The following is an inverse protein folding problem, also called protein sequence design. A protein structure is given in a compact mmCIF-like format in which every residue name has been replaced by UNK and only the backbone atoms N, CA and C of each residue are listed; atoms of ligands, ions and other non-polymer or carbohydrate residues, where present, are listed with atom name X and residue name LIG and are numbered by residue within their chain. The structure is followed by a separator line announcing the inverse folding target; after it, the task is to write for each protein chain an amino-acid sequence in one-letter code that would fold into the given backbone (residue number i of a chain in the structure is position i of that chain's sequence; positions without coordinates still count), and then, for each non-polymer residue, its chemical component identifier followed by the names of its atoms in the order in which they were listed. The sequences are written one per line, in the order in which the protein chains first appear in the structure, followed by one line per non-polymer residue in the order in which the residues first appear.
data_IF_781131669396
#
_entry.id   IF_781131669396
#
_cell.length_a   1.000
_cell.length_b   1.000
_cell.length_c   1.000
_cell.angle_alpha   90.00
_cell.angle_beta   90.00
_cell.angle_gamma   90.00
#
_symmetry.space_group_name_H-M   'P 1'
#
loop_
_entity.id
_entity.type
_entity.pdbx_description
1 polymer ?
#
# COMPACT_ATOMS: atom_id res chain seq x y z
N UNK A 1 1.88 40.29 -7.24
CA UNK A 1 0.90 40.16 -6.51
C UNK A 1 1.50 38.50 -6.12
N UNK A 2 1.69 38.32 -4.53
CA UNK A 2 2.25 36.98 -4.31
C UNK A 2 1.24 36.60 -4.10
N UNK A 3 0.30 35.56 -4.04
CA UNK A 3 -1.12 34.58 -3.54
C UNK A 3 -0.19 33.78 -2.32
N UNK A 4 -1.26 34.08 -1.08
CA UNK A 4 -1.48 33.20 -0.36
C UNK A 4 -0.70 32.23 0.55
N UNK A 5 0.10 32.90 1.73
CA UNK A 5 0.34 31.63 2.60
C UNK A 5 -0.56 30.81 3.28
N UNK A 6 -0.52 29.88 3.24
CA UNK A 6 -1.33 29.09 3.83
C UNK A 6 -0.56 29.36 5.53
N UNK A 7 -2.02 29.96 6.45
CA UNK A 7 -1.95 30.14 7.56
C UNK A 7 -1.77 29.24 8.44
N UNK A 8 -0.78 28.65 8.97
CA UNK A 8 -0.94 27.48 10.42
C UNK A 8 -1.98 28.09 11.29
N UNK A 9 -2.81 27.41 11.36
CA UNK A 9 -3.72 27.44 12.57
C UNK A 9 -3.82 26.98 13.47
N UNK A 10 -2.51 26.77 14.15
CA UNK A 10 -1.79 25.51 15.48
C UNK A 10 -1.17 26.46 15.87
N UNK A 11 -1.37 27.66 16.95
CA UNK A 11 -0.64 28.11 17.72
C UNK A 11 -1.62 28.73 19.34
N UNK A 12 -1.23 27.46 19.72
CA UNK A 12 -1.51 27.74 21.07
C UNK A 12 -2.84 26.76 21.81
N UNK A 13 -2.53 24.88 21.67
CA UNK A 13 -2.97 23.96 22.56
C UNK A 13 -2.08 23.13 23.13
N UNK A 14 -2.61 22.99 24.36
CA UNK A 14 -1.60 21.85 24.84
C UNK A 14 -2.28 20.68 24.45
N UNK A 15 -0.89 19.57 24.65
CA UNK A 15 -0.84 18.69 24.20
C UNK A 15 -1.86 17.84 24.28
N UNK A 16 -2.75 17.42 25.14
CA UNK A 16 -3.72 17.44 25.51
C UNK A 16 -5.21 17.28 24.50
N UNK A 17 -5.33 18.64 23.93
CA UNK A 17 -6.00 19.30 22.76
C UNK A 17 -5.85 18.43 21.53
N UNK A 18 -4.57 18.09 21.72
CA UNK A 18 -4.30 17.04 20.24
C UNK A 18 -4.38 15.85 20.19
N UNK A 19 -4.26 15.31 21.20
CA UNK A 19 -4.49 13.79 21.69
C UNK A 19 -6.15 13.78 21.45
N UNK A 20 -6.42 14.10 22.00
CA UNK A 20 -8.38 13.73 22.27
C UNK A 20 -9.01 13.56 21.11
N UNK A 21 -8.60 15.12 20.47
CA UNK A 21 -9.34 15.01 19.00
C UNK A 21 -8.66 13.84 17.90
N UNK A 22 -7.62 13.28 18.09
CA UNK A 22 -7.15 12.38 17.43
C UNK A 22 -7.93 10.82 18.04
N UNK A 23 -8.35 10.86 19.13
CA UNK A 23 -9.31 9.19 19.57
C UNK A 23 -10.92 10.10 18.96
N UNK A 24 -11.05 11.25 18.94
CA UNK A 24 -12.12 11.49 18.51
C UNK A 24 -11.56 10.55 16.92
N UNK A 25 -11.35 11.12 16.20
CA UNK A 25 -10.55 10.99 14.93
C UNK A 25 -10.97 8.96 14.15
N UNK A 26 -10.06 8.66 15.58
CA UNK A 26 -10.35 7.26 15.37
C UNK A 26 -11.59 6.50 15.54
N UNK A 27 -12.18 6.95 16.39
CA UNK A 27 -13.69 6.67 16.66
C UNK A 27 -14.80 7.03 15.43
N UNK A 28 -14.55 8.31 14.72
CA UNK A 28 -15.24 8.80 13.65
C UNK A 28 -15.23 7.69 12.26
N UNK A 29 -13.66 7.28 11.55
CA UNK A 29 -13.01 6.63 11.09
C UNK A 29 -13.40 5.33 11.21
N UNK A 30 -13.33 4.91 12.65
CA UNK A 30 -14.02 3.41 12.75
C UNK A 30 -15.49 3.17 12.54
N UNK A 31 -16.26 4.35 12.75
CA UNK A 31 -17.76 4.10 12.52
C UNK A 31 -18.08 4.27 10.65
N UNK A 32 -16.89 5.19 10.03
CA UNK A 32 -17.06 5.24 8.67
C UNK A 32 -16.85 3.53 8.14
N UNK A 33 -15.65 3.28 8.73
CA UNK A 33 -15.45 1.63 8.50
C UNK A 33 -16.46 0.54 8.41
N UNK A 34 -16.81 1.01 9.46
CA UNK A 34 -18.58 0.23 10.04
C UNK A 34 -19.69 -0.23 9.19
N UNK A 35 -19.65 1.34 8.77
CA UNK A 35 -20.84 1.73 8.09
C UNK A 35 -20.62 0.98 6.20
N UNK A 36 -19.77 1.29 6.32
CA UNK A 36 -19.16 0.55 4.67
C UNK A 36 -19.17 -0.63 4.66
N UNK A 37 -18.90 -1.46 5.63
CA UNK A 37 -19.04 -2.80 5.39
C UNK A 37 -17.52 -3.42 5.43
N UNK A 38 -16.40 -2.59 5.46
CA UNK A 38 -15.26 -3.16 5.70
C UNK A 38 -14.56 -3.79 7.01
N UNK A 39 -15.25 -3.49 7.73
CA UNK A 39 -15.08 -3.99 8.74
C UNK A 39 -16.32 -4.97 9.93
N UNK A 40 -16.39 -5.42 10.37
CA UNK A 40 -17.57 -6.38 10.85
C UNK A 40 -17.47 -6.82 12.51
N UNK A 41 -18.18 -7.10 12.84
CA UNK A 41 -18.38 -7.36 14.36
C UNK A 41 -17.25 -6.78 14.90
N UNK A 42 -16.24 -7.27 15.75
CA UNK A 42 -15.10 -6.73 16.20
C UNK A 42 -13.52 -6.85 15.47
N UNK A 43 -13.54 -6.82 14.46
CA UNK A 43 -12.23 -7.42 13.51
C UNK A 43 -11.84 -5.79 13.04
N UNK A 44 -10.62 -6.15 12.46
CA UNK A 44 -10.16 -4.36 11.94
C UNK A 44 -9.55 -3.97 13.09
N UNK A 45 -8.42 -2.87 12.71
CA UNK A 45 -7.83 -1.66 13.91
C UNK A 45 -7.47 -0.52 13.13
N UNK A 46 -7.06 0.26 13.79
CA UNK A 46 -6.52 1.66 13.51
C UNK A 46 -5.78 2.30 14.58
N UNK A 47 -4.95 3.15 14.07
CA UNK A 47 -3.37 3.56 14.75
C UNK A 47 -3.18 4.68 14.36
N UNK A 48 -2.61 5.82 15.16
CA UNK A 48 -1.61 7.42 15.03
C UNK A 48 -0.52 7.23 15.89
N UNK A 49 0.27 7.35 15.19
CA UNK A 49 1.73 7.70 15.91
C UNK A 49 1.38 9.57 16.93
N UNK A 50 1.38 9.14 17.93
CA UNK A 50 1.52 10.67 18.47
C UNK A 50 2.96 11.21 19.19
N UNK A 51 3.86 10.52 18.91
CA UNK A 51 5.43 10.93 18.60
C UNK A 51 6.31 9.88 18.61
N UNK A 52 7.80 10.12 18.38
CA UNK A 52 8.54 9.47 18.21
C UNK A 52 8.35 8.19 19.04
N UNK A 53 8.00 8.09 20.39
CA UNK A 53 8.18 6.62 20.99
C UNK A 53 6.58 5.67 21.50
N UNK A 54 5.44 6.92 21.11
CA UNK A 54 4.44 6.28 21.83
C UNK A 54 3.67 6.31 20.40
N UNK A 55 1.91 4.93 20.07
CA UNK A 55 1.36 5.44 19.46
C UNK A 55 -0.69 5.30 20.23
N UNK A 56 -1.03 5.32 19.71
CA UNK A 56 -2.42 5.66 20.19
C UNK A 56 -3.23 4.36 19.44
N UNK A 57 -3.48 3.44 19.69
CA UNK A 57 -4.45 2.71 18.82
C UNK A 57 -5.64 1.99 19.45
N UNK A 58 -6.66 1.08 18.37
CA UNK A 58 -7.86 1.03 18.61
C UNK A 58 -7.78 -0.31 20.03
N UNK A 59 -8.76 -0.73 20.70
CA UNK A 59 -8.35 -1.53 21.52
C UNK A 59 -9.03 -3.13 21.13
N UNK A 60 -8.01 -4.31 21.18
CA UNK A 60 -8.74 -5.37 21.17
C UNK A 60 -10.47 -6.00 21.41
N UNK A 61 -10.97 -6.53 20.90
CA UNK A 61 -12.30 -6.97 20.85
C UNK A 61 -13.94 -6.17 20.88
N UNK A 62 -13.30 -5.04 20.40
CA UNK A 62 -14.37 -4.22 20.55
C UNK A 62 -14.86 -3.52 18.97
N UNK A 63 -15.93 -3.73 18.70
CA UNK A 63 -16.72 -2.95 17.21
C UNK A 63 -16.14 -2.09 16.92
N UNK A 64 -15.97 -1.63 15.77
CA UNK A 64 -15.22 0.03 15.73
C UNK A 64 -16.17 1.10 15.41
N UNK A 65 -17.43 0.55 15.05
CA UNK A 65 -18.70 1.30 14.92
C UNK A 65 -19.31 2.05 15.93
N UNK A 66 -18.70 1.84 17.43
CA UNK A 66 -19.38 1.43 18.85
C UNK A 66 -18.72 1.87 19.66
N UNK A 67 -17.11 2.57 19.82
CA UNK A 67 -16.21 2.60 20.51
C UNK A 67 -16.33 4.10 21.27
N UNK A 68 -15.71 4.43 21.96
CA UNK A 68 -16.21 5.87 22.20
C UNK A 68 -14.09 6.70 22.95
N UNK A 69 -13.88 7.90 22.71
CA UNK A 69 -12.84 8.34 22.54
C UNK A 69 -11.99 7.76 24.16
N UNK A 70 -12.23 7.62 25.00
CA UNK A 70 -11.93 7.14 26.64
C UNK A 70 -11.43 5.44 26.68
N UNK A 71 -11.77 5.22 25.37
CA UNK A 71 -11.35 3.48 24.97
C UNK A 71 -10.11 3.45 24.40
N UNK A 72 -9.55 4.39 23.89
CA UNK A 72 -8.29 4.23 22.93
C UNK A 72 -6.98 4.04 24.01
N UNK A 73 -6.28 3.22 23.53
CA UNK A 73 -5.04 2.59 24.36
C UNK A 73 -3.70 3.92 23.55
N UNK A 74 -2.86 3.87 24.55
CA UNK A 74 -1.69 4.24 23.95
C UNK A 74 -0.64 3.09 24.27
N UNK A 75 0.62 2.71 23.07
CA UNK A 75 1.21 1.55 23.19
C UNK A 75 2.92 2.32 22.96
N UNK A 76 3.79 1.78 23.70
CA UNK A 76 5.32 1.85 23.50
C UNK A 76 5.58 1.72 21.98
N UNK A 77 6.49 1.77 21.82
CA UNK A 77 7.15 1.45 20.31
C UNK A 77 7.55 -0.50 20.57
N UNK A 78 7.38 -0.69 21.84
CA UNK A 78 7.84 -2.17 21.52
C UNK A 78 6.07 -3.01 22.27
N UNK A 79 5.13 -2.41 22.05
CA UNK A 79 3.52 -3.05 21.91
C UNK A 79 3.12 -2.82 23.28
N UNK A 80 3.47 -2.57 24.35
CA UNK A 80 3.06 -2.60 25.63
C UNK A 80 2.36 -1.38 26.15
N UNK A 81 1.49 -1.65 26.23
CA UNK A 81 0.01 -0.63 26.59
C UNK A 81 1.03 0.54 28.08
N UNK A 82 0.90 1.77 27.78
CA UNK A 82 1.53 2.36 28.62
C UNK A 82 0.33 3.71 28.94
N UNK A 83 1.04 4.90 29.83
CA UNK A 83 0.23 6.01 30.45
C UNK A 83 -0.94 5.65 31.35
N UNK A 84 -1.49 6.50 31.80
CA UNK A 84 -2.38 5.93 32.55
C UNK A 84 -3.83 5.88 32.31
N UNK A 85 -4.25 4.50 33.11
CA UNK A 85 -5.32 3.98 32.61
C UNK A 85 -7.04 4.56 33.57
N UNK A 86 -7.56 4.64 32.41
CA UNK A 86 -8.90 5.58 32.86
C UNK A 86 -9.94 3.87 33.11
N UNK A 87 -10.88 4.52 33.62
CA UNK A 87 -12.16 3.97 33.83
C UNK A 87 -12.90 2.81 32.61
N UNK A 88 -12.65 3.48 31.88
CA UNK A 88 -13.01 3.00 30.21
C UNK A 88 -12.27 2.30 29.98
N UNK A 89 -10.90 2.11 29.79
CA UNK A 89 -9.80 1.33 29.49
C UNK A 89 -9.04 0.75 30.00
N UNK A 90 -8.89 0.60 31.12
CA UNK A 90 -8.16 -0.28 32.11
C UNK A 90 -8.11 -1.11 31.80
N UNK A 91 -9.33 -2.06 31.36
CA UNK A 91 -9.84 -3.74 31.69
C UNK A 91 -9.09 -4.40 29.83
N UNK A 92 -9.09 -2.94 29.17
CA UNK A 92 -8.98 -3.60 27.56
C UNK A 92 -7.32 -3.64 27.11
N UNK A 93 -6.96 -4.06 26.48
CA UNK A 93 -5.57 -4.61 25.97
C UNK A 93 -6.08 -4.11 24.64
N UNK A 94 -4.26 -3.50 23.99
CA UNK A 94 -4.48 -3.08 22.40
C UNK A 94 -4.65 -4.14 21.25
N UNK A 95 -5.01 -3.97 20.14
CA UNK A 95 -5.50 -4.62 18.83
C UNK A 95 -4.06 -5.85 19.52
N UNK A 96 -4.71 -7.24 19.03
CA UNK A 96 -3.61 -8.63 18.96
C UNK A 96 -2.86 -8.05 17.33
N UNK A 97 -3.19 -6.98 16.37
CA UNK A 97 -1.86 -6.80 16.04
C UNK A 97 -1.33 -5.34 15.87
N UNK A 98 -1.50 -5.20 16.69
CA UNK A 98 -0.48 -4.25 17.35
C UNK A 98 0.87 -3.91 16.69
N UNK A 99 2.15 -5.15 16.61
CA UNK A 99 2.51 -5.04 15.83
C UNK A 99 2.92 -5.17 14.43
N UNK A 100 2.11 -4.93 13.79
CA UNK A 100 2.10 -5.42 12.37
C UNK A 100 2.22 -3.65 12.16
N UNK A 101 1.15 -2.69 12.73
CA UNK A 101 1.23 -1.43 12.97
C UNK A 101 2.28 -0.35 13.02
N UNK A 102 3.37 -1.16 14.49
CA UNK A 102 4.47 -0.58 14.77
C UNK A 102 5.82 -0.78 13.80
N UNK A 103 5.73 -2.32 12.77
CA UNK A 103 6.24 -2.50 12.00
C UNK A 103 6.56 -1.25 10.66
N UNK A 104 5.13 -1.03 10.52
CA UNK A 104 4.81 0.07 9.47
C UNK A 104 5.09 1.41 9.40
N UNK A 105 5.41 2.26 11.20
CA UNK A 105 5.74 2.99 11.47
C UNK A 105 7.36 2.80 11.82
N UNK A 106 7.87 1.95 11.95
CA UNK A 106 9.37 1.64 11.89
C UNK A 106 10.04 1.71 10.83
N UNK A 107 9.64 1.09 9.83
CA UNK A 107 9.84 1.59 8.08
C UNK A 107 9.70 2.61 7.38
N UNK A 108 8.65 3.51 8.02
CA UNK A 108 8.10 4.56 7.87
C UNK A 108 8.19 5.63 8.50
N UNK A 109 8.95 6.54 8.59
CA UNK A 109 9.04 7.67 9.42
C UNK A 109 7.96 8.99 9.14
N UNK A 110 7.46 9.10 8.05
CA UNK A 110 6.77 9.56 6.91
C UNK A 110 5.31 9.52 7.55
N UNK A 111 4.62 8.34 8.10
CA UNK A 111 3.52 8.22 8.17
C UNK A 111 3.39 8.15 9.79
N UNK A 112 2.26 8.56 10.08
CA UNK A 112 1.12 9.42 11.22
C UNK A 112 -0.03 8.47 11.17
N UNK A 113 -0.11 7.82 10.01
CA UNK A 113 -1.95 6.79 10.79
C UNK A 113 -1.15 5.33 10.15
N UNK A 114 -2.08 4.48 10.30
CA UNK A 114 -1.95 3.04 9.79
C UNK A 114 -3.95 2.47 10.20
N UNK A 115 -4.20 1.88 9.07
CA UNK A 115 -5.57 1.21 8.67
C UNK A 115 -5.78 0.03 8.47
N UNK A 116 -5.99 -1.15 9.57
CA UNK A 116 -6.60 -2.32 8.58
C UNK A 116 -8.12 -2.59 8.92
N UNK A 117 -8.34 -3.45 7.38
CA UNK A 117 -9.60 -3.62 7.90
C UNK A 117 -9.72 -5.06 6.63
N UNK A 118 -10.93 -5.38 6.87
CA UNK A 118 -11.35 -6.73 5.83
C UNK A 118 -12.56 -6.14 4.78
N UNK A 119 -12.66 -5.53 3.64
CA UNK A 119 -13.15 -5.23 3.02
C UNK A 119 -13.68 -6.45 1.84
N UNK A 120 -14.72 -6.82 1.73
CA UNK A 120 -15.33 -7.93 1.13
C UNK A 120 -14.48 -8.50 -0.25
N UNK A 121 -14.92 -7.45 -1.10
CA UNK A 121 -14.55 -8.08 -2.17
C UNK A 121 -12.75 -7.86 -2.54
N UNK A 122 -12.03 -7.29 -1.71
CA UNK A 122 -10.71 -7.11 -2.19
C UNK A 122 -10.26 -8.33 -1.30
N UNK A 123 -10.62 -9.20 -0.36
CA UNK A 123 -10.66 -10.61 0.52
C UNK A 123 -10.71 -11.57 -0.83
N UNK A 124 -11.66 -11.30 -1.29
CA UNK A 124 -12.27 -12.31 -1.99
C UNK A 124 -11.36 -12.65 -3.25
N UNK A 125 -10.77 -11.73 -3.71
CA UNK A 125 -10.18 -11.60 -4.83
C UNK A 125 -8.01 -11.53 -4.70
N UNK A 126 -8.06 -11.60 -3.01
CA UNK A 126 -6.96 -12.07 -2.70
C UNK A 126 -6.94 -14.17 -2.64
N UNK A 127 -8.58 -14.33 -1.83
CA UNK A 127 -8.35 -15.52 -2.10
C UNK A 127 -8.67 -16.38 -3.96
N UNK A 128 -9.05 -15.71 -4.82
CA UNK A 128 -9.14 -15.74 -5.76
C UNK A 128 -7.58 -16.08 -6.39
N UNK A 129 -6.77 -15.39 -6.24
CA UNK A 129 -5.64 -15.40 -7.04
C UNK A 129 -5.52 -14.42 -7.74
N UNK A 130 -6.24 -13.06 -7.97
CA UNK A 130 -6.49 -11.87 -8.66
C UNK A 130 -6.29 -10.84 -7.83
N UNK A 131 -4.87 -10.29 -8.72
CA UNK A 131 -4.11 -9.39 -8.27
C UNK A 131 -4.91 -7.86 -8.87
N UNK A 132 -4.82 -6.82 -7.81
CA UNK A 132 -4.81 -5.22 -7.47
C UNK A 132 -3.83 -4.70 -8.24
N UNK A 133 -3.06 -5.27 -8.65
CA UNK A 133 -1.43 -4.41 -9.00
C UNK A 133 -1.45 -4.26 -10.46
N UNK A 134 -2.82 -4.17 -11.29
CA UNK A 134 -3.07 -4.03 -12.58
C UNK A 134 -3.31 -2.30 -12.97
N UNK A 135 -2.65 -1.75 -13.60
CA UNK A 135 -2.88 -0.32 -13.82
C UNK A 135 -4.20 -0.04 -14.45
N UNK A 136 -5.31 -0.12 -14.08
CA UNK A 136 -6.61 -0.17 -14.66
C UNK A 136 -7.86 1.18 -14.67
N UNK A 137 -6.76 1.99 -13.55
CA UNK A 137 -7.37 3.07 -13.09
C UNK A 137 -6.35 4.16 -13.05
N UNK A 138 -6.99 5.57 -13.15
CA UNK A 138 -5.68 6.55 -12.96
C UNK A 138 -5.89 7.18 -11.53
N UNK A 139 -6.88 6.96 -10.81
CA UNK A 139 -7.31 7.64 -9.56
C UNK A 139 -6.56 6.60 -8.31
N UNK A 140 -6.42 5.76 -8.67
CA UNK A 140 -5.77 4.47 -7.70
C UNK A 140 -4.30 4.70 -8.01
N UNK A 141 -3.47 4.46 -9.33
CA UNK A 141 -2.12 4.87 -9.39
C UNK A 141 -1.87 6.12 -9.32
N UNK A 142 -2.50 7.43 -9.22
CA UNK A 142 -2.55 8.27 -8.94
C UNK A 142 -2.26 8.59 -6.91
N UNK A 143 -3.15 8.27 -6.28
CA UNK A 143 -4.03 8.46 -5.29
C UNK A 143 -3.18 7.06 -4.24
N UNK A 144 -2.92 5.78 -4.86
CA UNK A 144 -2.73 4.91 -3.57
C UNK A 144 -1.28 4.46 -4.54
N UNK A 145 -0.81 4.16 -5.57
CA UNK A 145 0.00 3.55 -6.21
C UNK A 145 -0.27 2.04 -6.36
N UNK A 146 1.19 0.76 -6.74
CA UNK A 146 0.46 0.09 -6.60
C UNK A 146 0.15 -1.12 -5.55
N UNK A 147 -0.51 -2.00 -5.51
CA UNK A 147 -1.26 -2.48 -4.76
C UNK A 147 -0.80 -3.60 -4.58
N UNK A 148 0.26 -4.71 -3.66
CA UNK A 148 0.59 -6.10 -4.08
C UNK A 148 0.31 -6.52 -3.01
N UNK A 149 0.12 -7.77 -2.94
CA UNK A 149 -0.22 -9.22 -2.25
C UNK A 149 0.42 -9.32 -1.30
N UNK A 150 0.57 -9.39 0.09
CA UNK A 150 1.37 -10.23 0.79
C UNK A 150 1.55 -11.93 0.35
N UNK A 151 2.61 -12.43 0.67
CA UNK A 151 2.52 -14.46 1.05
C UNK A 151 1.23 -14.11 2.25
N UNK A 152 0.97 -15.53 2.35
CA UNK A 152 -0.18 -15.86 3.71
C UNK A 152 0.55 -15.79 4.77
N UNK A 153 0.04 -15.21 5.82
CA UNK A 153 0.77 -15.64 7.22
C UNK A 153 -0.03 -14.96 8.48
N UNK A 154 0.16 -16.02 9.57
CA UNK A 154 -1.02 -16.10 10.85
C UNK A 154 -1.51 -14.79 11.05
N UNK A 155 -2.68 -14.08 11.07
CA UNK A 155 -2.98 -13.02 11.72
C UNK A 155 -2.52 -12.58 12.96
N UNK A 156 -2.04 -11.61 13.53
CA UNK A 156 -1.42 -11.30 15.22
C UNK A 156 0.08 -12.16 15.32
N UNK A 157 0.46 -12.64 14.66
CA UNK A 157 1.66 -13.28 14.51
C UNK A 157 3.53 -12.28 13.90
N UNK A 158 4.25 -12.86 14.09
CA UNK A 158 5.87 -12.80 13.64
C UNK A 158 5.30 -12.88 12.29
N UNK A 159 5.34 -13.50 11.65
CA UNK A 159 5.25 -14.13 10.46
C UNK A 159 4.72 -13.05 9.41
N UNK A 160 3.27 -12.38 10.05
CA UNK A 160 2.40 -11.01 9.54
C UNK A 160 3.33 -9.70 9.62
N UNK A 161 4.06 -9.65 10.88
CA UNK A 161 5.08 -8.87 10.50
C UNK A 161 6.27 -8.61 9.34
N UNK A 162 6.40 -10.01 9.01
CA UNK A 162 7.61 -9.88 8.64
C UNK A 162 6.87 -10.20 7.03
N UNK A 163 5.88 -10.65 6.87
CA UNK A 163 4.73 -10.20 5.25
C UNK A 163 5.02 -8.87 4.80
N UNK A 164 4.50 -7.92 5.70
CA UNK A 164 4.45 -6.85 4.94
C UNK A 164 6.19 -5.95 5.31
N UNK A 165 7.56 -6.56 6.15
CA UNK A 165 8.16 -5.64 6.03
C UNK A 165 8.72 -4.94 4.84
N UNK A 166 9.22 -5.49 3.73
CA UNK A 166 9.74 -4.93 2.78
C UNK A 166 8.63 -4.45 1.95
N UNK A 167 7.43 -4.61 1.71
CA UNK A 167 6.44 -4.12 0.88
C UNK A 167 5.90 -3.06 1.33
N UNK A 168 6.07 -2.19 2.84
CA UNK A 168 5.62 -1.18 3.52
C UNK A 168 6.27 0.13 3.26
N UNK A 169 7.62 -0.23 2.90
CA UNK A 169 8.74 0.56 2.35
C UNK A 169 8.13 2.00 0.89
N UNK A 170 7.93 0.81 0.24
CA UNK A 170 7.14 1.36 -1.18
C UNK A 170 5.89 1.93 -1.43
N UNK A 171 4.93 1.11 -0.55
CA UNK A 171 3.57 1.20 -0.73
C UNK A 171 2.57 1.82 0.40
N UNK A 172 2.03 2.45 0.01
CA UNK A 172 0.43 3.04 1.22
C UNK A 172 -0.65 2.29 1.16
N UNK A 173 -0.70 0.90 0.72
CA UNK A 173 -1.32 -0.32 0.72
C UNK A 173 -1.25 -1.13 -0.05
N UNK A 174 -1.60 -2.12 0.59
CA UNK A 174 -1.04 -3.82 0.61
C UNK A 174 -2.10 -4.62 1.04
N UNK A 175 -2.76 -5.50 0.39
CA UNK A 175 -3.42 -6.68 0.35
C UNK A 175 -2.94 -7.78 1.25
N UNK A 176 -3.22 -8.00 2.60
CA UNK A 176 -2.93 -9.29 3.46
C UNK A 176 -3.69 -10.36 2.70
N UNK A 177 -2.83 -11.60 2.38
CA UNK A 177 -3.47 -12.51 1.49
C UNK A 177 -3.98 -13.28 2.27
N UNK A 178 -5.84 -13.65 2.17
CA UNK A 178 -6.69 -13.98 2.78
C UNK A 178 -7.33 -13.69 4.04
N UNK A 179 -6.57 -12.37 3.88
CA UNK A 179 -7.02 -11.98 5.55
C UNK A 179 -7.48 -10.40 5.56
N UNK A 180 -7.25 -9.49 4.66
CA UNK A 180 -7.31 -7.93 4.91
C UNK A 180 -6.25 -6.82 3.86
N UNK A 181 -6.41 -5.57 4.38
CA UNK A 181 -5.41 -4.90 3.67
C UNK A 181 -5.22 -3.54 5.11
N UNK A 182 -4.23 -3.60 4.71
CA UNK A 182 -3.42 -2.25 5.76
C UNK A 182 -2.86 -1.02 4.53
N UNK A 183 -3.33 -0.40 5.18
CA UNK A 183 -3.15 1.45 4.55
C UNK A 183 -2.43 1.83 5.44
N UNK A 184 -1.48 3.17 5.09
CA UNK A 184 -1.10 4.13 5.57
C UNK A 184 -1.13 5.27 5.49
N UNK A 185 -0.89 6.21 6.03
CA UNK A 185 -0.89 7.58 5.31
C UNK A 185 -0.71 8.80 6.53
N UNK A 186 -0.32 10.29 6.09
CA UNK A 186 -0.31 11.66 7.19
C UNK A 186 -1.38 11.84 7.99
N UNK A 187 -2.63 11.48 7.72
CA UNK A 187 -3.08 11.26 8.86
C UNK A 187 -4.24 10.26 8.53
N UNK A 188 -4.83 10.07 9.08
CA UNK A 188 -5.66 8.71 9.46
C UNK A 188 -7.04 8.77 8.04
N UNK A 189 -7.40 9.78 7.97
CA UNK A 189 -8.36 10.14 6.79
C UNK A 189 -7.42 9.88 5.33
N UNK A 190 -6.78 9.91 5.26
CA UNK A 190 -5.55 9.58 3.83
C UNK A 190 -5.47 8.33 4.24
N UNK A 191 -5.00 7.63 5.14
CA UNK A 191 -5.03 5.93 5.45
C UNK A 191 -6.56 5.25 4.84
N UNK A 192 -7.46 6.22 5.11
CA UNK A 192 -8.49 5.62 5.10
C UNK A 192 -9.30 5.63 3.86
N UNK A 193 -9.05 6.78 3.31
CA UNK A 193 -9.69 7.03 1.94
C UNK A 193 -8.24 5.92 0.92
N UNK A 194 -7.45 5.59 1.17
CA UNK A 194 -6.62 4.82 0.56
C UNK A 194 -7.24 3.15 0.33
N UNK A 195 -7.97 2.81 1.89
CA UNK A 195 -8.48 1.60 2.03
C UNK A 195 -9.71 1.46 0.87
N UNK A 196 -10.47 2.49 1.35
CA UNK A 196 -11.99 3.18 0.23
C UNK A 196 -11.72 3.18 -0.99
N UNK A 197 -10.51 3.01 -1.33
CA UNK A 197 -9.97 3.80 -3.24
C UNK A 197 -9.82 1.52 -3.23
N UNK A 198 -8.75 1.58 -2.56
CA UNK A 198 -8.66 -0.56 -2.41
C UNK A 198 -9.76 -1.21 -3.07
N UNK A 199 -11.10 -0.92 -1.88
CA UNK A 199 -11.72 -1.33 -2.04
C UNK A 199 -12.90 -1.38 -3.68
N UNK A 200 -13.04 -0.24 -3.72
CA UNK A 200 -13.48 0.29 -4.97
C UNK A 200 -13.16 -0.17 -6.35
N UNK A 201 -11.50 -0.34 -6.31
CA UNK A 201 -11.19 -1.27 -7.55
C UNK A 201 -11.12 -2.20 -7.37
N UNK A 202 -11.01 -3.04 -6.34
CA UNK A 202 -11.47 -4.55 -6.48
C UNK A 202 -13.04 -4.33 -6.55
N UNK A 203 -13.88 -3.85 -6.46
CA UNK A 203 -15.21 -3.87 -6.74
C UNK A 203 -15.48 -3.73 -8.60
N UNK A 204 -14.64 -3.12 -9.22
CA UNK A 204 -14.93 -3.04 -10.47
C UNK A 204 -13.68 -4.35 -11.17
N UNK A 205 -12.92 -4.71 -10.65
CA UNK A 205 -11.89 -5.65 -11.05
C UNK A 205 -13.18 -7.05 -11.37
N UNK A 206 -14.38 -7.38 -10.26
CA UNK A 206 -14.68 -8.15 -10.03
C UNK A 206 -15.91 -8.03 -11.44
N UNK A 207 -16.35 -6.68 -11.59
CA UNK A 207 -17.21 -6.32 -12.97
C UNK A 207 -16.56 -6.95 -14.13
N UNK A 208 -15.12 -6.45 -13.98
CA UNK A 208 -14.64 -6.48 -15.15
C UNK A 208 -14.36 -8.19 -15.71
N UNK A 209 -13.55 -8.74 -14.44
CA UNK A 209 -13.34 -10.55 -14.76
C UNK A 209 -14.94 -10.81 -14.90
N UNK A 210 -15.79 -10.46 -14.70
CA UNK A 210 -17.66 -10.69 -14.71
C UNK A 210 -17.60 -10.67 -16.25
N UNK A 211 -17.36 -9.54 -16.77
CA UNK A 211 -17.21 -8.97 -18.10
C UNK A 211 -16.54 -9.82 -19.52
N UNK A 212 -15.52 -10.62 -18.41
CA UNK A 212 -14.51 -11.17 -19.72
C UNK A 212 -13.43 -9.77 -20.04
N UNK A 213 -13.39 -8.79 -20.08
CA UNK A 213 -12.86 -7.41 -20.38
C UNK A 213 -12.21 -6.61 -19.50
N UNK A 214 -11.04 -6.08 -19.46
CA UNK A 214 -10.50 -4.80 -18.70
C UNK A 214 -8.86 -4.37 -18.68
N UNK A 215 -8.64 -4.16 -20.05
CA UNK A 215 -6.91 -3.85 -20.60
C UNK A 215 -6.53 -2.62 -19.67
N UNK A 216 -5.41 -3.28 -18.97
CA UNK A 216 -4.63 -1.90 -18.71
C UNK A 216 -4.58 -0.99 -19.33
N UNK A 217 -4.15 0.43 -18.23
CA UNK A 217 -4.12 1.62 -19.12
C UNK A 217 -2.73 1.30 -20.37
N UNK A 218 -2.34 1.67 -21.33
CA UNK A 218 -1.51 1.69 -22.35
C UNK A 218 -0.32 2.64 -21.50
N UNK A 219 1.09 2.05 -21.36
CA UNK A 219 1.96 2.71 -20.71
C UNK A 219 2.45 3.87 -21.11
N UNK A 220 2.46 4.76 -21.99
CA UNK A 220 2.37 5.97 -22.10
C UNK A 220 0.93 6.92 -21.23
N UNK A 221 0.19 6.11 -20.67
CA UNK A 221 -0.77 6.90 -19.95
C UNK A 221 -0.74 6.96 -18.56
N UNK A 222 0.10 5.26 -18.29
CA UNK A 222 0.47 5.58 -17.09
C UNK A 222 1.40 6.23 -16.74
N UNK A 223 2.91 6.34 -17.44
CA UNK A 223 3.66 7.20 -17.28
C UNK A 223 3.20 9.21 -17.06
N UNK A 224 2.49 9.43 -17.59
CA UNK A 224 1.67 10.63 -17.26
C UNK A 224 1.20 10.89 -16.03
N UNK A 225 0.38 9.75 -15.72
CA UNK A 225 -0.25 9.52 -14.04
C UNK A 225 1.09 9.63 -13.17
N UNK A 226 1.98 8.65 -13.48
CA UNK A 226 3.13 8.51 -12.40
C UNK A 226 4.11 10.17 -12.26
N UNK A 227 4.08 11.25 -13.36
CA UNK A 227 4.19 11.98 -13.29
C UNK A 227 3.48 13.12 -12.46
N UNK A 228 2.23 12.99 -12.68
CA UNK A 228 1.18 13.87 -11.93
C UNK A 228 1.64 13.31 -10.10
N UNK A 229 1.60 12.28 -9.88
CA UNK A 229 1.59 11.10 -8.40
C UNK A 229 2.87 12.25 -8.39
N UNK A 230 4.08 11.91 -9.12
CA UNK A 230 5.41 12.79 -8.19
C UNK A 230 5.47 14.02 -8.42
N UNK A 231 4.53 15.38 -9.38
CA UNK A 231 4.16 16.10 -8.81
C UNK A 231 3.45 16.45 -7.47
N UNK A 232 2.37 15.79 -7.25
CA UNK A 232 1.71 15.52 -5.97
C UNK A 232 2.67 15.41 -4.68
N UNK A 233 3.74 14.86 -4.76
CA UNK A 233 4.97 14.40 -3.26
C UNK A 233 4.25 12.74 -3.18
N UNK A 234 3.73 12.46 -3.90
CA UNK A 234 3.16 10.56 -3.78
C UNK A 234 3.85 9.82 -4.23
N UNK A 235 5.00 10.02 -5.04
CA UNK A 235 6.03 8.88 -5.49
C UNK A 235 6.48 8.09 -4.01
N UNK A 236 7.03 7.03 -4.36
CA UNK A 236 8.15 6.57 -3.45
C UNK A 236 8.84 5.55 -3.87
N UNK A 237 10.29 5.40 -3.35
CA UNK A 237 11.24 4.89 -3.42
C UNK A 237 11.16 3.63 -3.87
N UNK A 238 11.90 2.73 -5.58
CA UNK A 238 11.70 1.90 -6.03
C UNK A 238 10.30 1.65 -6.65
N UNK A 239 9.15 2.87 -6.97
CA UNK A 239 8.02 2.17 -7.64
C UNK A 239 8.30 1.57 -8.68
N UNK A 240 9.31 2.85 -9.60
CA UNK A 240 9.46 2.86 -11.19
C UNK A 240 9.96 1.56 -11.64
N UNK A 241 10.53 0.85 -10.69
CA UNK A 241 10.62 -0.76 -11.38
C UNK A 241 9.80 -1.83 -11.24
N UNK A 242 8.82 -1.47 -10.15
CA UNK A 242 7.48 -2.09 -10.03
C UNK A 242 6.67 -2.06 -11.30
N UNK A 243 6.34 -0.47 -11.34
CA UNK A 243 5.80 0.13 -12.74
C UNK A 243 6.05 -0.10 -13.90
N UNK A 244 7.28 -0.49 -14.18
CA UNK A 244 8.09 -1.29 -15.25
C UNK A 244 7.53 -2.21 -15.44
N UNK A 245 7.88 -3.46 -14.34
CA UNK A 245 7.48 -4.88 -14.03
C UNK A 245 5.99 -4.58 -14.65
N UNK A 246 5.08 -4.24 -13.95
CA UNK A 246 3.26 -4.82 -14.06
C UNK A 246 2.85 -4.18 -15.09
N UNK A 247 3.52 -2.44 -15.19
CA UNK A 247 2.48 -2.09 -16.45
C UNK A 247 3.30 -1.08 -17.33
N UNK A 248 4.71 -1.63 -17.73
CA UNK A 248 5.47 -1.61 -19.04
C UNK A 248 6.01 -0.40 -18.86
N UNK A 249 6.17 0.15 -17.61
CA UNK A 249 6.60 2.04 -17.49
C UNK A 249 8.16 2.00 -17.41
N UNK A 250 9.24 1.75 -17.76
CA UNK A 250 9.89 1.36 -17.33
C UNK A 250 11.25 2.76 -16.92
N UNK A 251 12.04 2.68 -16.46
CA UNK A 251 12.58 4.08 -16.21
C UNK A 251 13.80 4.14 -17.33
N UNK A 252 13.96 5.68 -18.15
CA UNK A 252 14.46 5.96 -18.58
C UNK A 252 15.85 5.66 -18.04
N UNK A 253 16.66 4.78 -19.16
CA UNK A 253 18.24 4.61 -18.39
C UNK A 253 18.70 5.81 -18.67
N UNK A 254 20.00 6.30 -17.69
CA UNK A 254 20.32 7.82 -17.96
C UNK A 254 21.24 7.92 -18.99
N UNK A 255 20.59 9.06 -19.62
CA UNK A 255 21.65 9.82 -20.05
C UNK A 255 22.91 10.54 -19.76
N UNK A 256 23.83 9.80 -20.17
CA UNK A 256 25.11 10.45 -20.15
C UNK A 256 25.05 10.88 -22.04
N UNK A 257 25.32 11.63 -22.71
CA UNK A 257 25.26 12.43 -24.06
C UNK A 257 26.34 13.03 -24.42
N UNK A 258 27.56 12.57 -24.44
CA UNK A 258 27.96 13.11 -25.87
C UNK A 258 27.52 12.17 -27.29
N UNK A 259 27.08 13.24 -28.00
CA UNK A 259 26.37 12.10 -29.08
C UNK A 259 27.81 11.92 -30.02
N UNK A 260 27.60 10.52 -30.40
CA UNK A 260 28.41 10.19 -31.53
C UNK A 260 28.42 10.80 -32.85
N UNK A 261 29.53 11.24 -33.24
CA UNK A 261 29.88 11.85 -34.40
C UNK A 261 29.31 10.74 -35.32
N UNK A 262 28.32 11.70 -36.49
CA UNK A 262 28.17 10.66 -37.90
C UNK A 262 29.31 9.64 -38.19
N UNK A 263 29.20 8.43 -38.64
CA UNK A 263 29.92 7.44 -38.97
C UNK A 263 29.62 5.84 -39.15
N UNK A 264 28.94 6.12 -40.51
CA UNK A 264 28.90 4.86 -41.28
C UNK A 264 28.37 3.61 -40.73
N UNK A 265 27.13 2.84 -41.58
CA UNK A 265 26.34 1.50 -41.28
C UNK A 265 27.34 0.45 -40.78
N UNK A 266 26.48 -0.51 -40.63
CA UNK A 266 26.59 -1.70 -40.38
C UNK A 266 25.54 -2.47 -39.70
N UNK A 267 24.44 -3.00 -40.70
CA UNK A 267 23.12 -3.61 -40.43
C UNK A 267 22.85 -5.10 -40.78
N UNK A 268 23.88 -5.73 -41.23
CA UNK A 268 23.83 -6.86 -41.74
C UNK A 268 24.20 -8.01 -40.95
N UNK A 269 25.31 -7.69 -39.64
CA UNK A 269 26.13 -8.58 -39.09
C UNK A 269 25.31 -8.86 -37.98
N UNK A 270 24.71 -8.28 -37.30
CA UNK A 270 23.81 -8.75 -35.60
C UNK A 270 22.93 -9.79 -36.26
N UNK A 271 22.03 -10.23 -37.00
CA UNK A 271 21.16 -10.91 -37.49
C UNK A 271 21.27 -12.01 -37.77
N UNK A 272 22.20 -11.93 -38.65
CA UNK A 272 23.23 -13.63 -38.80
C UNK A 272 24.14 -14.05 -37.91
N UNK A 273 24.28 -13.21 -36.14
CA UNK A 273 24.96 -13.81 -35.65
C UNK A 273 24.06 -13.88 -34.38
N UNK A 274 22.66 -13.64 -34.39
CA UNK A 274 21.46 -13.77 -33.83
C UNK A 274 20.62 -15.16 -34.40
N UNK A 275 20.97 -15.53 -35.91
CA UNK A 275 20.31 -16.45 -36.06
C UNK A 275 21.14 -17.61 -35.89
N UNK A 276 22.59 -17.72 -35.94
CA UNK A 276 22.83 -18.39 -35.98
C UNK A 276 22.84 -19.14 -34.10
N UNK A 277 22.90 -18.10 -33.04
CA UNK A 277 22.81 -19.05 -32.05
C UNK A 277 21.41 -19.21 -31.61
N UNK A 278 20.09 -19.51 -32.16
CA UNK A 278 19.05 -19.55 -32.54
C UNK A 278 19.43 -20.81 -32.96
N UNK A 279 20.57 -21.63 -33.74
CA UNK A 279 20.18 -22.84 -34.80
C UNK A 279 21.16 -23.88 -33.86
N UNK A 280 21.92 -22.84 -32.93
CA UNK A 280 23.27 -23.83 -32.07
C UNK A 280 22.06 -24.43 -30.48
N UNK A 281 21.23 -23.59 -29.99
CA UNK A 281 20.52 -23.79 -29.06
C UNK A 281 19.22 -24.78 -29.51
N UNK A 282 18.54 -24.28 -30.49
CA UNK A 282 17.33 -25.41 -31.20
C UNK A 282 18.01 -27.11 -31.76
N UNK A 283 19.31 -26.93 -31.42
CA UNK A 283 19.97 -28.23 -32.28
C UNK A 283 20.17 -29.12 -31.08
N UNK A 284 20.76 -28.19 -29.50
CA UNK A 284 20.89 -28.98 -28.66
C UNK A 284 19.82 -29.47 -27.50
N UNK A 285 18.85 -28.63 -27.91
CA UNK A 285 17.65 -29.04 -27.03
C UNK A 285 16.70 -30.27 -27.91
N UNK A 286 16.77 -30.13 -29.27
CA UNK A 286 16.12 -31.17 -30.07
C UNK A 286 16.99 -32.67 -29.61
N UNK A 287 18.40 -32.72 -29.46
CA UNK A 287 18.86 -33.76 -28.59
C UNK A 287 18.97 -33.86 -27.30
N UNK A 288 18.41 -33.51 -26.61
CA UNK A 288 17.99 -33.94 -25.10
C UNK A 288 16.75 -34.49 -25.48
N UNK A 289 15.94 -33.68 -25.92
CA UNK A 289 14.40 -34.31 -26.41
C UNK A 289 14.52 -35.67 -27.28
N UNK A 290 15.56 -36.03 -27.51
CA UNK A 290 15.29 -37.93 -28.36
C UNK A 290 14.98 -37.21 -29.88
N UNK A 291 14.95 -35.91 -30.15
CA UNK A 291 14.79 -35.52 -31.95
C UNK A 291 15.83 -35.41 -33.15
N UNK A 292 16.44 -36.80 -33.10
CA UNK A 292 17.49 -36.54 -33.75
C UNK A 292 16.96 -37.25 -35.60
N UNK A 293 17.64 -35.66 -36.06
CA UNK A 293 17.30 -35.64 -37.56
C UNK A 293 18.91 -34.95 -38.16
#
# INVERSE_FOLDING_TARGET
MPIGGFLSVYTGCSEWNREYALREEIVRIGHLMYERGYVVANDGNLSVRLNESHVLCTPSGLCKGMMSPDQMIIVDMEGRKVGQATAANRDLVPTSEVFMHLEAYRQRPDIQAVVHAHPPITVALSIAGISLANCVLPEVIVNVGLIPTTQYATPASLENVSAIRELIVGHDGIVLQRHGVLTVGKCLLEAYMRLEAIEQIAKITVILEQLGRGEPLPPAQVEKLLEQRRKMGLARPGEEVEFCRICGVCPVQGSSAEPPRTGESSSETDADAQAELVRVVTRAVLRELGYSG
#
